data_IF_365997341982
#
_entry.id   IF_365997341982
#
_cell.length_a   1.000
_cell.length_b   1.000
_cell.length_c   1.000
_cell.angle_alpha   90.00
_cell.angle_beta   90.00
_cell.angle_gamma   90.00
#
_symmetry.space_group_name_H-M   'P 1'
#
loop_
_entity.id
_entity.type
_entity.pdbx_description
1 polymer ?
#
# COMPACT_ATOMS: atom_id res chain seq x y z
N UNK A 1 12.40 -30.09 1.71
CA UNK A 1 11.81 -29.83 0.23
C UNK A 1 10.41 -30.07 0.55
N UNK A 2 10.21 -31.99 1.00
CA UNK A 2 8.73 -32.26 0.84
C UNK A 2 8.25 -31.01 1.99
N UNK A 3 8.04 -31.14 3.16
CA UNK A 3 7.05 -30.10 4.47
C UNK A 3 7.02 -29.05 3.47
N UNK A 4 7.82 -28.23 2.63
CA UNK A 4 7.12 -26.64 2.22
C UNK A 4 6.69 -26.96 1.04
N UNK A 5 6.41 -28.02 0.45
CA UNK A 5 5.59 -28.34 -0.65
C UNK A 5 3.96 -28.13 -0.49
N UNK A 6 4.15 -29.51 0.89
CA UNK A 6 3.13 -29.62 1.38
C UNK A 6 2.53 -28.67 1.91
N UNK A 7 2.74 -27.51 2.49
CA UNK A 7 2.31 -26.43 2.90
C UNK A 7 2.24 -25.65 2.30
N UNK A 8 2.57 -25.47 0.51
CA UNK A 8 2.32 -24.73 -0.27
C UNK A 8 1.23 -24.87 -0.87
N UNK A 9 1.06 -26.05 -1.24
CA UNK A 9 -0.03 -26.81 -1.89
C UNK A 9 -1.54 -26.78 -0.96
N UNK A 10 -1.38 -26.87 0.58
CA UNK A 10 -2.69 -26.78 1.56
C UNK A 10 -2.74 -25.08 1.86
N UNK A 11 -1.49 -24.18 1.26
CA UNK A 11 -2.21 -22.44 1.22
C UNK A 11 -2.65 -22.47 0.06
N UNK A 12 -2.41 -22.97 -1.29
CA UNK A 12 -3.41 -22.75 -2.35
C UNK A 12 -4.79 -23.09 -2.23
N UNK A 13 -4.55 -24.39 -1.73
CA UNK A 13 -5.65 -24.73 -1.87
C UNK A 13 -7.03 -24.43 -0.98
N UNK A 14 -6.96 -23.39 0.08
CA UNK A 14 -7.17 -22.63 1.10
C UNK A 14 -7.48 -21.27 0.23
N UNK A 15 -6.74 -20.81 -0.72
CA UNK A 15 -6.79 -19.27 -1.25
C UNK A 15 -7.56 -19.92 -2.44
N UNK A 16 -7.60 -20.61 -2.52
CA UNK A 16 -9.01 -21.15 -3.81
C UNK A 16 -9.96 -21.11 -2.96
N UNK A 17 -10.43 -21.66 -2.27
CA UNK A 17 -11.50 -22.11 -1.00
C UNK A 17 -12.26 -20.39 -0.89
N UNK A 18 -11.13 -19.46 -0.45
CA UNK A 18 -11.78 -18.25 0.06
C UNK A 18 -12.17 -17.51 -0.95
N UNK A 19 -11.14 -17.98 -2.24
CA UNK A 19 -11.49 -17.37 -3.74
C UNK A 19 -13.21 -17.06 -4.17
N UNK A 20 -13.17 -18.62 -3.66
CA UNK A 20 -14.70 -18.94 -4.06
C UNK A 20 -16.11 -18.80 -3.16
N UNK A 21 -15.15 -18.32 -1.62
CA UNK A 21 -15.98 -18.14 -0.81
C UNK A 21 -16.32 -16.87 -0.63
N UNK A 22 -15.67 -16.01 -0.49
CA UNK A 22 -15.53 -14.90 0.27
C UNK A 22 -15.72 -13.12 -0.66
N UNK A 23 -16.07 -13.52 -1.96
CA UNK A 23 -16.29 -12.19 -2.92
C UNK A 23 -14.76 -11.62 -2.92
N UNK A 24 -13.81 -12.03 -2.51
CA UNK A 24 -12.58 -11.50 -2.36
C UNK A 24 -11.61 -11.92 -3.84
N UNK A 25 -12.10 -11.18 -5.12
CA UNK A 25 -11.82 -11.66 -6.28
C UNK A 25 -11.63 -10.41 -6.93
N UNK A 26 -10.29 -10.25 -7.79
CA UNK A 26 -10.15 -9.30 -8.75
C UNK A 26 -11.11 -9.25 -9.90
N UNK A 27 -11.37 -8.05 -10.22
CA UNK A 27 -11.46 -7.04 -9.42
C UNK A 27 -12.67 -7.05 -8.39
N UNK A 28 -11.73 -6.17 -7.01
CA UNK A 28 -12.93 -6.25 -6.08
C UNK A 28 -13.45 -4.59 -6.15
N UNK A 29 -14.53 -4.94 -6.07
CA UNK A 29 -15.40 -4.04 -6.39
C UNK A 29 -16.51 -3.63 -5.11
N UNK A 30 -17.18 -2.31 -4.65
CA UNK A 30 -17.82 -2.29 -3.41
C UNK A 30 -19.08 -2.77 -3.94
N UNK A 31 -20.15 -3.84 -3.01
CA UNK A 31 -21.39 -4.31 -3.79
C UNK A 31 -22.21 -3.41 -3.16
N UNK A 32 -23.17 -3.29 -4.02
CA UNK A 32 -24.57 -2.23 -4.20
C UNK A 32 -25.41 -2.45 -3.40
N UNK A 33 -25.36 -0.97 -2.66
CA UNK A 33 -25.79 -0.31 -1.47
C UNK A 33 -25.23 -0.80 -0.59
N UNK A 34 -24.08 -0.74 -0.14
CA UNK A 34 -22.74 -1.23 0.94
C UNK A 34 -22.08 0.08 0.98
N UNK A 35 -22.18 0.80 1.89
CA UNK A 35 -20.65 1.57 2.26
C UNK A 35 -18.94 1.26 2.32
N UNK A 36 -18.20 2.15 1.88
CA UNK A 36 -17.07 1.51 1.92
C UNK A 36 -16.56 0.55 3.10
N UNK A 37 -16.89 0.91 3.97
CA UNK A 37 -16.72 0.23 5.42
C UNK A 37 -17.33 -0.79 5.45
N UNK A 38 -18.69 -0.82 5.44
CA UNK A 38 -19.69 -1.82 5.61
C UNK A 38 -18.96 -3.30 5.07
N UNK A 39 -18.68 -2.65 3.63
CA UNK A 39 -18.44 -3.72 2.07
C UNK A 39 -17.21 -4.17 2.85
N UNK A 40 -16.52 -3.51 3.27
CA UNK A 40 -14.79 -3.62 3.72
C UNK A 40 -15.22 -5.08 4.94
N UNK A 41 -16.08 -4.64 6.27
CA UNK A 41 -16.24 -5.34 6.96
C UNK A 41 -16.81 -6.39 6.42
N UNK A 42 -17.52 -6.55 5.68
CA UNK A 42 -18.18 -7.91 5.02
C UNK A 42 -17.12 -8.80 4.48
N UNK A 43 -16.64 -8.07 3.79
CA UNK A 43 -15.58 -9.08 2.81
C UNK A 43 -14.07 -9.69 4.12
N UNK A 44 -14.20 -8.64 5.05
CA UNK A 44 -13.18 -9.31 5.91
C UNK A 44 -13.83 -10.18 6.78
N UNK A 45 -15.09 -10.39 7.37
CA UNK A 45 -15.60 -11.32 8.02
C UNK A 45 -15.79 -12.60 7.56
N UNK A 46 -16.41 -13.03 5.94
CA UNK A 46 -16.13 -13.57 5.28
C UNK A 46 -14.81 -14.30 5.04
N UNK A 47 -13.51 -13.59 4.83
CA UNK A 47 -12.46 -13.69 4.79
C UNK A 47 -12.20 -14.92 6.14
N UNK A 48 -12.00 -13.95 7.09
CA UNK A 48 -11.80 -14.65 8.72
C UNK A 48 -12.86 -16.22 8.33
N UNK A 49 -13.89 -15.73 8.59
CA UNK A 49 -14.86 -17.31 8.29
C UNK A 49 -14.19 -18.39 7.92
N UNK A 50 -13.83 -17.97 6.29
CA UNK A 50 -13.04 -19.18 5.71
C UNK A 50 -11.89 -19.92 6.66
N UNK A 51 -11.34 -19.09 7.07
CA UNK A 51 -10.14 -19.28 7.90
C UNK A 51 -10.50 -19.74 9.05
N UNK A 52 -11.57 -20.07 9.99
CA UNK A 52 -11.89 -20.63 11.05
C UNK A 52 -12.68 -21.95 10.80
N UNK A 53 -13.39 -22.16 9.64
CA UNK A 53 -13.96 -23.12 8.84
C UNK A 53 -12.88 -24.09 8.56
N UNK A 54 -11.73 -23.90 8.14
CA UNK A 54 -10.78 -24.94 7.84
C UNK A 54 -10.04 -25.23 9.20
N UNK A 55 -9.52 -23.97 10.05
CA UNK A 55 -8.74 -24.46 11.22
C UNK A 55 -9.48 -25.41 12.23
N UNK A 56 -11.13 -25.47 11.78
CA UNK A 56 -11.91 -26.47 12.35
C UNK A 56 -11.90 -28.07 12.04
N UNK A 57 -11.99 -27.91 10.54
CA UNK A 57 -11.75 -28.89 9.35
C UNK A 57 -11.04 -29.37 9.67
N UNK A 58 -9.49 -29.06 9.88
CA UNK A 58 -8.37 -29.59 9.52
C UNK A 58 -7.33 -29.56 11.02
N UNK A 59 -6.52 -30.30 11.36
CA UNK A 59 -5.52 -30.63 12.18
C UNK A 59 -4.18 -31.01 11.53
N UNK A 60 -3.56 -29.87 10.52
CA UNK A 60 -2.34 -29.60 9.93
C UNK A 60 -1.72 -28.75 10.53
N UNK A 61 -0.27 -28.92 9.57
CA UNK A 61 0.08 -27.42 10.44
C UNK A 61 0.29 -26.15 9.68
N UNK A 62 -0.72 -25.87 8.91
CA UNK A 62 -0.96 -24.74 8.43
C UNK A 62 -2.76 -24.54 9.34
N UNK A 63 -3.37 -25.17 9.86
CA UNK A 63 -4.38 -24.77 10.78
C UNK A 63 -3.74 -24.65 12.28
N UNK A 64 -2.72 -25.12 12.51
CA UNK A 64 -2.09 -24.86 13.35
C UNK A 64 -1.29 -23.32 13.52
N UNK A 65 -0.74 -22.81 12.13
CA UNK A 65 -0.07 -22.14 12.19
C UNK A 65 -1.45 -20.52 11.85
N UNK A 66 -2.80 -21.27 11.43
CA UNK A 66 -3.89 -19.75 11.13
C UNK A 66 -4.12 -19.78 12.69
N UNK A 67 -4.33 -20.40 13.55
CA UNK A 67 -4.69 -20.37 14.73
C UNK A 67 -4.22 -19.67 15.20
N UNK A 68 -2.73 -19.61 15.22
CA UNK A 68 -1.66 -18.29 16.05
C UNK A 68 -2.20 -16.89 15.42
N UNK A 69 -2.30 -16.67 14.17
CA UNK A 69 -2.79 -15.89 13.49
C UNK A 69 -3.60 -15.10 13.68
N UNK A 70 -4.95 -15.26 13.79
CA UNK A 70 -6.26 -15.30 14.06
C UNK A 70 -6.38 -14.25 14.47
N UNK A 71 -5.83 -13.82 16.13
CA UNK A 71 -6.06 -12.86 16.53
C UNK A 71 -5.63 -11.65 15.74
N UNK A 72 -4.20 -11.72 15.01
CA UNK A 72 -3.81 -10.46 14.53
C UNK A 72 -4.65 -9.89 13.08
N UNK A 73 -5.13 -11.17 12.43
CA UNK A 73 -5.83 -10.58 11.61
C UNK A 73 -7.39 -10.20 12.07
N UNK A 74 -7.63 -10.29 13.59
CA UNK A 74 -9.11 -9.99 13.79
C UNK A 74 -8.62 -8.51 14.49
N UNK A 75 -7.99 -7.92 15.05
CA UNK A 75 -7.66 -6.99 15.93
C UNK A 75 -7.11 -6.03 14.51
N UNK A 76 -6.79 -6.15 12.99
CA UNK A 76 -6.27 -5.64 11.96
C UNK A 76 -7.30 -5.19 11.27
N UNK A 77 -8.41 -6.01 11.50
CA UNK A 77 -9.90 -6.27 10.84
C UNK A 77 -10.32 -5.20 11.48
N UNK A 78 -10.30 -4.88 12.53
CA UNK A 78 -11.32 -3.97 13.64
C UNK A 78 -10.22 -2.42 13.50
N UNK A 79 -9.09 -2.41 13.31
CA UNK A 79 -8.39 -0.89 13.58
C UNK A 79 -8.55 -0.30 12.44
N UNK A 80 -8.34 -1.54 11.36
CA UNK A 80 -8.71 -0.99 9.53
C UNK A 80 -9.75 -0.13 9.62
N UNK A 81 -11.03 -0.70 10.04
CA UNK A 81 -12.56 -0.38 10.13
C UNK A 81 -12.35 0.88 10.56
N UNK A 82 -11.67 1.04 12.00
CA UNK A 82 -11.75 2.18 12.82
C UNK A 82 -11.02 3.77 12.09
N UNK A 83 -9.94 3.01 11.49
CA UNK A 83 -9.00 3.96 10.85
C UNK A 83 -10.00 4.92 9.58
N UNK A 84 -10.53 3.81 9.19
CA UNK A 84 -11.52 4.13 7.58
C UNK A 84 -12.79 5.06 8.26
N UNK A 85 -13.47 4.89 9.03
CA UNK A 85 -14.44 5.83 10.27
C UNK A 85 -13.77 7.28 9.88
N UNK A 86 -12.12 6.93 11.61
CA UNK A 86 -11.74 8.45 11.27
C UNK A 86 -11.69 9.36 10.01
N UNK A 87 -11.31 8.63 9.30
CA UNK A 87 -10.59 9.25 7.72
C UNK A 87 -11.60 9.85 7.52
N UNK A 88 -13.09 9.03 7.05
CA UNK A 88 -14.00 9.62 6.19
C UNK A 88 -14.96 10.52 6.94
N UNK A 89 -14.76 10.61 8.60
CA UNK A 89 -15.18 11.83 9.47
C UNK A 89 -14.90 12.96 9.29
N UNK A 90 -13.64 12.76 8.75
CA UNK A 90 -12.41 14.04 8.90
C UNK A 90 -11.18 13.84 9.85
N UNK A 91 -11.34 13.15 10.88
CA UNK A 91 -10.97 12.74 12.08
C UNK A 91 -8.92 12.18 10.98
N UNK A 92 -8.92 13.16 10.58
CA UNK A 92 -7.13 12.12 10.07
C UNK A 92 -6.39 12.46 10.59
N UNK A 93 -6.16 12.99 12.30
CA UNK A 93 -4.78 12.73 13.37
C UNK A 93 -5.03 11.16 13.49
N UNK A 94 -6.41 10.99 14.20
CA UNK A 94 -6.90 9.74 14.67
C UNK A 94 -6.67 8.99 13.65
N UNK A 95 -7.11 8.63 12.56
CA UNK A 95 -7.00 7.62 11.85
C UNK A 95 -5.31 7.24 11.45
N UNK A 96 -4.85 8.73 11.40
CA UNK A 96 -3.14 8.35 11.14
C UNK A 96 -2.61 7.72 12.46
N UNK A 97 -2.86 8.12 13.78
CA UNK A 97 -2.25 7.33 14.84
C UNK A 97 -2.70 6.25 15.11
N UNK A 98 -4.26 5.82 15.21
CA UNK A 98 -4.30 4.20 15.03
C UNK A 98 -3.94 3.45 14.05
N UNK A 99 -3.91 3.80 12.71
CA UNK A 99 -3.34 3.45 11.72
C UNK A 99 -1.56 2.53 12.12
N UNK A 100 -0.98 3.86 12.37
CA UNK A 100 0.51 3.67 13.02
C UNK A 100 0.37 2.70 14.21
N UNK A 101 -0.05 2.88 15.23
CA UNK A 101 -0.06 1.88 16.18
C UNK A 101 -0.89 0.71 15.86
N UNK A 102 -1.37 0.27 15.43
CA UNK A 102 -1.97 -0.65 14.35
C UNK A 102 -0.95 -1.55 13.85
N UNK A 103 0.63 -0.89 13.46
CA UNK A 103 1.53 -1.53 12.70
C UNK A 103 2.65 -1.73 13.57
N UNK A 104 2.92 -1.18 14.44
CA UNK A 104 3.80 -1.43 15.84
C UNK A 104 4.14 -3.14 16.07
N UNK A 105 3.23 -3.69 16.39
CA UNK A 105 3.27 -5.20 17.09
C UNK A 105 4.47 -5.42 16.13
N UNK A 106 5.19 -6.46 16.62
CA UNK A 106 6.78 -7.15 15.96
C UNK A 106 5.68 -8.28 15.43
N UNK A 107 4.48 -8.68 15.90
CA UNK A 107 3.94 -9.55 14.77
C UNK A 107 3.12 -9.26 13.63
N UNK A 108 3.51 -8.03 13.57
CA UNK A 108 2.39 -7.38 12.10
C UNK A 108 3.57 -6.82 11.33
N UNK A 109 4.70 -6.09 11.94
CA UNK A 109 5.35 -5.18 11.77
C UNK A 109 6.63 -6.13 10.68
N UNK A 110 6.93 -7.30 11.17
CA UNK A 110 7.94 -8.20 10.49
C UNK A 110 7.01 -8.88 9.22
N UNK A 111 5.99 -9.22 9.40
CA UNK A 111 4.67 -9.44 8.13
C UNK A 111 4.58 -8.53 6.99
N UNK A 112 4.79 -7.18 7.11
CA UNK A 112 5.29 -6.00 6.44
C UNK A 112 6.07 -6.13 5.97
N UNK A 113 7.37 -6.28 6.09
CA UNK A 113 8.48 -6.34 5.86
C UNK A 113 9.00 -7.67 5.13
N UNK A 114 8.44 -8.58 4.78
CA UNK A 114 8.04 -9.48 4.30
C UNK A 114 7.07 -9.22 3.07
N UNK A 115 6.89 -8.55 2.82
CA UNK A 115 5.67 -8.21 1.99
C UNK A 115 6.07 -7.10 1.11
N UNK A 116 7.30 -6.42 1.81
CA UNK A 116 7.78 -5.04 0.73
C UNK A 116 9.05 -5.14 0.15
N UNK A 117 9.01 -4.52 -1.11
CA UNK A 117 9.97 -4.71 -1.55
C UNK A 117 10.98 -3.63 -1.18
N UNK A 118 12.18 -3.92 -0.54
CA UNK A 118 13.29 -2.70 -0.59
C UNK A 118 13.51 -1.61 -1.66
N UNK A 119 13.49 -0.60 -1.18
CA UNK A 119 13.80 0.77 -1.95
C UNK A 119 15.24 0.29 -2.77
N UNK A 120 15.82 -0.01 -2.62
CA UNK A 120 17.38 -0.62 -3.04
C UNK A 120 16.99 -1.73 -4.54
N UNK A 121 16.05 -2.29 -4.04
CA UNK A 121 15.69 -3.74 -5.66
C UNK A 121 14.81 -2.41 -6.43
N UNK A 122 14.17 -1.47 -6.23
CA UNK A 122 13.70 -0.55 -7.33
C UNK A 122 14.31 0.50 -7.99
N UNK A 123 15.01 1.23 -6.67
CA UNK A 123 15.96 2.22 -7.26
C UNK A 123 17.43 1.91 -6.97
N UNK A 124 18.40 1.83 -7.29
CA UNK A 124 19.80 1.97 -7.50
C UNK A 124 20.64 2.46 -8.51
N UNK A 125 22.19 2.07 -8.31
CA UNK A 125 22.95 2.73 -9.66
C UNK A 125 22.29 2.59 -10.98
N UNK A 126 21.54 1.23 -11.38
CA UNK A 126 21.79 0.81 -12.73
C UNK A 126 20.13 1.05 -12.76
N UNK A 127 19.36 1.06 -11.87
CA UNK A 127 17.33 1.51 -11.75
C UNK A 127 17.43 2.73 -11.20
N UNK A 128 17.37 3.80 -11.93
CA UNK A 128 17.17 5.00 -11.37
C UNK A 128 16.13 5.68 -11.74
N UNK A 129 15.22 5.91 -10.90
CA UNK A 129 14.05 6.61 -10.79
C UNK A 129 13.87 7.75 -11.45
N UNK A 130 13.24 8.57 -11.64
CA UNK A 130 12.87 9.56 -12.67
C UNK A 130 12.16 10.47 -12.19
N UNK A 131 12.57 11.94 -12.03
CA UNK A 131 11.46 12.98 -11.98
C UNK A 131 10.85 13.46 -13.44
N UNK A 132 10.22 14.27 -13.28
CA UNK A 132 9.67 15.09 -14.63
C UNK A 132 9.02 16.20 -14.14
N UNK A 133 9.60 17.49 -14.58
CA UNK A 133 8.90 19.09 -13.74
C UNK A 133 8.19 20.05 -15.04
N UNK A 134 7.25 20.22 -14.92
CA UNK A 134 6.80 21.58 -16.15
C UNK A 134 7.28 22.68 -15.67
N UNK A 135 7.97 23.73 -16.23
CA UNK A 135 7.94 24.66 -16.12
C UNK A 135 7.93 25.67 -16.81
N UNK A 136 7.24 26.85 -16.98
CA UNK A 136 7.32 28.18 -17.83
C UNK A 136 8.68 29.10 -18.44
N UNK A 137 9.73 28.92 -16.95
CA UNK A 137 10.94 29.46 -16.62
C UNK A 137 11.82 28.44 -16.54
N UNK A 138 13.31 28.43 -16.95
CA UNK A 138 14.45 27.85 -16.79
C UNK A 138 14.59 27.38 -15.58
N UNK A 139 14.46 26.08 -15.55
CA UNK A 139 14.87 25.50 -14.31
C UNK A 139 16.89 25.27 -14.35
N UNK A 140 17.13 26.27 -13.41
CA UNK A 140 18.71 26.86 -13.24
C UNK A 140 19.51 25.48 -12.42
N UNK A 141 18.53 24.91 -11.50
CA UNK A 141 19.54 23.88 -10.10
C UNK A 141 18.83 22.70 -10.32
N UNK A 142 19.90 22.05 -9.31
CA UNK A 142 19.11 20.82 -9.17
C UNK A 142 18.03 20.24 -8.15
N UNK A 143 17.86 21.85 -6.93
CA UNK A 143 17.43 21.82 -6.08
C UNK A 143 15.90 22.29 -6.39
N UNK A 144 15.75 22.84 -7.75
CA UNK A 144 14.53 23.24 -8.36
C UNK A 144 14.10 21.38 -9.10
N UNK A 145 14.46 20.67 -8.70
CA UNK A 145 14.18 19.06 -8.97
C UNK A 145 13.57 18.15 -7.97
N UNK A 146 13.81 19.04 -6.72
CA UNK A 146 13.41 18.25 -5.35
C UNK A 146 12.17 18.56 -5.06
N UNK A 147 11.08 18.30 -4.17
CA UNK A 147 10.11 18.10 -3.56
C UNK A 147 9.76 20.10 -3.30
N UNK A 148 8.62 20.77 -3.34
CA UNK A 148 8.42 22.58 -3.41
C UNK A 148 9.17 22.14 -1.95
N UNK A 149 9.71 24.19 -1.85
CA UNK A 149 10.35 23.96 -0.37
C UNK A 149 9.24 24.30 0.76
N UNK A 150 9.53 23.88 1.69
CA UNK A 150 8.45 23.98 2.97
C UNK A 150 7.58 25.85 3.53
N UNK A 151 8.73 26.77 3.26
CA UNK A 151 8.59 27.70 2.78
C UNK A 151 7.01 28.34 1.77
N UNK A 152 7.55 27.34 0.82
CA UNK A 152 6.45 27.56 -0.52
C UNK A 152 5.29 26.51 -0.16
N UNK A 153 4.85 25.50 0.78
CA UNK A 153 4.45 24.28 1.21
C UNK A 153 2.48 25.13 0.49
N UNK A 154 2.22 26.07 0.36
CA UNK A 154 0.45 27.06 -0.04
C UNK A 154 0.76 26.45 -1.16
N UNK A 155 1.65 26.14 -2.39
CA UNK A 155 1.63 25.80 -4.04
C UNK A 155 1.33 24.38 -3.73
N UNK A 156 1.53 23.62 -3.02
CA UNK A 156 1.38 21.79 -2.73
C UNK A 156 0.00 21.54 -2.49
N UNK A 157 -0.89 21.14 -3.91
CA UNK A 157 -1.84 20.82 -4.11
C UNK A 157 -1.68 19.69 -3.36
N UNK A 158 -3.06 19.00 -2.81
CA UNK A 158 -3.73 17.64 -2.72
C UNK A 158 -3.48 16.48 -3.70
N UNK A 159 -2.30 15.39 -3.55
CA UNK A 159 -2.16 14.51 -4.59
C UNK A 159 -2.19 13.54 -3.85
N UNK A 160 -2.60 11.83 -4.90
CA UNK A 160 -2.88 10.59 -4.59
C UNK A 160 -2.26 10.21 -3.04
N UNK A 161 -1.00 10.12 -2.72
CA UNK A 161 -0.14 10.15 -1.45
C UNK A 161 0.24 11.23 -0.97
N UNK A 162 -0.41 12.14 -0.75
CA UNK A 162 -0.49 13.13 0.26
C UNK A 162 -1.47 14.62 0.07
N UNK A 163 -1.64 14.83 1.49
CA UNK A 163 -2.40 16.22 1.97
C UNK A 163 -1.98 17.60 1.33
N UNK A 164 -2.98 18.57 1.17
CA UNK A 164 -2.56 20.09 0.77
C UNK A 164 -1.78 20.06 1.51
N UNK A 165 -0.75 20.80 0.87
CA UNK A 165 0.43 21.77 2.24
C UNK A 165 1.58 20.85 2.76
N UNK A 166 1.42 19.48 2.04
CA UNK A 166 2.87 18.90 2.75
C UNK A 166 3.57 17.93 1.29
N UNK A 167 4.59 18.99 1.38
CA UNK A 167 5.86 18.90 0.09
C UNK A 167 6.22 16.97 0.35
N UNK A 168 5.92 16.59 -1.03
CA UNK A 168 6.28 15.19 -1.18
C UNK A 168 7.26 15.13 -2.61
N UNK A 169 8.29 13.98 -2.73
CA UNK A 169 9.04 13.73 -3.95
C UNK A 169 8.17 12.45 -4.33
N UNK A 170 7.72 12.80 -5.46
CA UNK A 170 7.44 11.79 -6.61
C UNK A 170 8.24 11.43 -7.70
N UNK A 171 8.48 10.32 -7.63
CA UNK A 171 8.97 9.68 -8.68
C UNK A 171 8.69 8.36 -9.40
N UNK A 172 9.11 8.37 -10.42
CA UNK A 172 8.54 6.97 -11.46
C UNK A 172 9.60 5.89 -12.37
N UNK A 173 9.35 5.00 -12.58
CA UNK A 173 10.21 4.12 -13.09
C UNK A 173 10.83 4.56 -14.54
N UNK A 174 9.81 5.55 -15.41
CA UNK A 174 10.83 5.34 -16.76
C UNK A 174 10.11 7.29 -16.84
N UNK A 175 10.46 7.64 -17.40
CA UNK A 175 9.87 8.88 -17.86
C UNK A 175 9.06 9.00 -18.40
N UNK A 176 8.07 8.20 -19.33
CA UNK A 176 7.32 8.15 -20.41
C UNK A 176 6.08 7.90 -19.05
N UNK A 177 6.09 7.32 -17.82
CA UNK A 177 5.00 7.36 -17.02
C UNK A 177 4.85 8.36 -15.88
N UNK A 178 6.55 9.25 -16.29
CA UNK A 178 6.44 10.41 -15.31
C UNK A 178 5.52 11.67 -16.26
N UNK A 179 5.76 11.88 -17.67
CA UNK A 179 4.79 12.38 -18.47
C UNK A 179 3.73 11.85 -18.63
N UNK A 180 2.81 10.81 -18.23
CA UNK A 180 1.44 10.68 -18.26
C UNK A 180 1.02 10.70 -16.90
N UNK A 181 1.53 10.42 -16.17
CA UNK A 181 0.96 11.10 -14.46
C UNK A 181 0.84 12.38 -14.39
N UNK A 182 1.83 13.33 -15.57
CA UNK A 182 1.72 14.82 -15.85
C UNK A 182 0.69 15.47 -16.45
N UNK A 183 -0.26 14.18 -16.71
CA UNK A 183 -1.32 15.12 -18.46
C UNK A 183 -0.39 15.18 -19.25
N UNK A 184 0.48 14.41 -19.51
CA UNK A 184 1.08 14.61 -21.34
C UNK A 184 1.73 16.12 -21.71
N UNK A 185 2.37 16.74 -20.56
CA UNK A 185 2.55 18.30 -20.72
C UNK A 185 3.87 18.67 -22.16
N UNK A 186 3.74 19.63 -23.05
CA UNK A 186 4.72 19.77 -24.50
C UNK A 186 6.13 19.40 -23.81
N UNK A 187 7.06 19.00 -24.40
CA UNK A 187 8.67 18.69 -24.36
C UNK A 187 9.40 20.01 -24.19
N UNK A 188 8.74 21.04 -24.66
CA UNK A 188 10.03 22.20 -24.38
C UNK A 188 9.83 22.59 -23.46
N UNK A 189 8.71 22.36 -22.35
CA UNK A 189 8.82 23.08 -20.92
C UNK A 189 8.62 21.42 -20.04
N UNK A 190 9.93 21.02 -20.30
CA UNK A 190 10.16 19.95 -19.64
C UNK A 190 11.52 19.49 -18.60
N UNK A 191 11.75 19.55 -17.69
CA UNK A 191 12.93 18.76 -16.48
C UNK A 191 12.95 18.22 -16.63
N UNK A 192 13.82 17.26 -16.11
CA UNK A 192 13.59 15.93 -16.20
C UNK A 192 14.97 15.48 -15.34
N UNK A 193 15.06 14.87 -14.32
CA UNK A 193 16.21 14.34 -13.21
C UNK A 193 15.98 13.08 -12.81
N UNK A 194 16.74 12.40 -12.78
CA UNK A 194 17.22 10.82 -12.32
C UNK A 194 17.87 11.15 -10.43
N UNK A 195 16.92 10.09 -10.15
CA UNK A 195 17.68 9.61 -8.49
C UNK A 195 17.92 8.52 -8.34
N UNK A 196 18.98 7.84 -7.16
CA UNK A 196 19.06 6.87 -7.51
C UNK A 196 19.60 6.59 -5.97
N UNK A 197 19.83 5.96 -5.45
CA UNK A 197 20.23 5.77 -3.93
C UNK A 197 21.25 5.33 -3.92
N UNK A 198 22.11 6.38 -2.86
CA UNK A 198 23.69 6.09 -2.53
C UNK A 198 23.86 4.87 -2.21
N UNK A 199 25.06 4.57 -2.72
CA UNK A 199 25.62 3.14 -1.58
C UNK A 199 26.06 3.74 -0.56
N UNK A 200 25.41 3.52 0.89
CA UNK A 200 25.98 3.83 2.18
C UNK A 200 26.20 2.41 2.61
#
# INVERSE_FOLDING_TARGET
MHIQQELDEELNNLFDTIRKKSSIRPPIEIEKNLTLIDDFALKCSKFRGCLVDYIQENDNRLSLRLRNRLRAVDIMQKEIVSCLECFLSGDIKSAYDSFESMLEPRTISRHIENICIPLSDLCNEDKPLFRVRKSDTPLTSRRDMFHIPFSQRHFVRAQRFSVAGLPCLYLGTSLYICWREMDKPDFDKLYISAYKIDKN
#
